data_IF_455901780547
#
_entry.id   IF_455901780547
#
_cell.length_a   1.000
_cell.length_b   1.000
_cell.length_c   1.000
_cell.angle_alpha   90.00
_cell.angle_beta   90.00
_cell.angle_gamma   90.00
#
_symmetry.space_group_name_H-M   'P 1'
#
loop_
_entity.id
_entity.type
_entity.pdbx_description
1 polymer ?
#
# COMPACT_ATOMS: atom_id res chain seq x y z
N UNK A 1 -20.61 21.34 3.16
CA UNK A 1 -20.62 19.62 3.00
C UNK A 1 -20.07 19.37 1.57
N UNK A 2 -20.19 20.25 1.03
CA UNK A 2 -19.40 19.53 -0.72
C UNK A 2 -18.13 19.32 -0.63
N UNK A 3 -17.17 19.95 0.10
CA UNK A 3 -15.63 20.10 0.09
C UNK A 3 -15.36 18.46 0.88
N UNK A 4 -16.16 18.03 1.57
CA UNK A 4 -15.68 16.90 2.31
C UNK A 4 -16.17 15.45 1.24
N UNK A 5 -17.08 15.63 0.26
CA UNK A 5 -17.65 14.33 -0.65
C UNK A 5 -15.99 14.49 -2.02
N UNK A 6 -15.83 15.80 -2.17
CA UNK A 6 -14.54 15.70 -3.47
C UNK A 6 -13.51 15.31 -3.15
N UNK A 7 -12.85 15.62 -1.71
CA UNK A 7 -11.60 14.73 -1.19
C UNK A 7 -11.68 13.29 -0.18
N UNK A 8 -12.53 12.62 -0.09
CA UNK A 8 -12.91 11.10 -0.48
C UNK A 8 -12.87 10.64 -1.73
N UNK A 9 -13.80 11.60 -2.69
CA UNK A 9 -13.30 10.58 -3.79
C UNK A 9 -11.59 10.69 -4.66
N UNK A 10 -11.46 12.06 -4.03
CA UNK A 10 -9.67 11.99 -4.79
C UNK A 10 -8.68 11.13 -4.40
N UNK A 11 -9.10 10.77 -3.20
CA UNK A 11 -8.24 9.63 -2.35
C UNK A 11 -8.43 8.00 -2.66
N UNK A 12 -9.27 8.21 -3.44
CA UNK A 12 -9.98 6.67 -3.53
C UNK A 12 -8.83 5.35 -4.91
N UNK A 13 -8.11 6.73 -5.96
CA UNK A 13 -7.36 6.40 -6.83
C UNK A 13 -5.58 6.55 -6.56
N UNK A 14 -5.77 7.47 -5.36
CA UNK A 14 -4.76 7.87 -5.04
C UNK A 14 -3.12 7.01 -4.26
N UNK A 15 -2.24 7.12 -4.45
CA UNK A 15 -1.20 6.00 -3.73
C UNK A 15 -1.11 7.56 -2.24
N UNK A 16 -1.83 6.84 -1.28
CA UNK A 16 -1.90 7.64 -0.06
C UNK A 16 -0.31 7.68 0.59
N UNK A 17 0.35 8.05 1.34
CA UNK A 17 1.26 7.92 2.01
C UNK A 17 1.24 7.62 3.31
N UNK A 18 1.27 6.80 3.82
CA UNK A 18 0.67 5.82 5.06
C UNK A 18 2.45 5.43 6.07
N UNK A 19 2.58 5.90 6.91
CA UNK A 19 3.10 5.16 8.26
C UNK A 19 2.60 3.49 8.67
N UNK A 20 3.60 2.63 8.61
CA UNK A 20 2.55 1.06 9.25
C UNK A 20 1.88 0.78 9.95
N UNK A 21 2.25 1.64 11.42
CA UNK A 21 1.38 1.83 12.33
C UNK A 21 -0.01 1.67 11.92
N UNK A 22 -0.26 3.22 11.07
CA UNK A 22 -1.02 4.10 10.47
C UNK A 22 -1.93 2.63 9.74
N UNK A 23 -1.10 1.92 8.33
CA UNK A 23 -2.07 1.41 7.72
C UNK A 23 -2.23 -0.33 7.81
N UNK A 24 -1.46 -0.63 8.91
CA UNK A 24 -2.02 -1.71 9.54
C UNK A 24 -3.46 -1.32 10.56
N UNK A 25 -3.69 -0.39 10.98
CA UNK A 25 -4.62 0.07 12.02
C UNK A 25 -6.37 0.17 11.02
N UNK A 26 -5.66 0.23 9.71
CA UNK A 26 -7.15 0.46 8.70
C UNK A 26 -8.19 -0.67 9.17
N UNK A 27 -9.55 0.46 9.21
CA UNK A 27 -10.59 -0.62 9.72
C UNK A 27 -11.17 -1.04 8.46
N UNK A 28 -12.29 -1.88 7.80
CA UNK A 28 -12.46 -2.40 7.01
C UNK A 28 -14.37 -2.54 7.70
N UNK A 29 -14.79 -2.55 6.73
CA UNK A 29 -16.60 -2.70 7.15
C UNK A 29 -17.21 -3.98 6.12
N UNK A 30 -17.25 -5.03 6.98
CA UNK A 30 -18.09 -6.11 6.04
C UNK A 30 -18.87 -5.49 5.14
N UNK A 31 -18.93 -5.63 4.18
CA UNK A 31 -19.88 -5.53 3.25
C UNK A 31 -20.18 -7.36 3.30
N UNK A 32 -21.30 -7.43 3.01
CA UNK A 32 -22.37 -8.68 3.11
C UNK A 32 -22.19 -9.06 2.00
N UNK A 33 -21.63 -8.90 0.79
CA UNK A 33 -21.14 -9.68 -0.82
C UNK A 33 -20.23 -10.01 -0.46
N UNK A 34 -20.17 -11.77 -1.01
CA UNK A 34 -18.92 -11.88 -1.35
C UNK A 34 -18.02 -11.99 -2.48
N UNK A 35 -18.58 -10.94 -3.50
CA UNK A 35 -18.17 -10.30 -4.59
C UNK A 35 -17.64 -8.86 -4.32
N UNK A 36 -18.05 -7.99 -3.08
CA UNK A 36 -17.96 -6.91 -2.94
C UNK A 36 -16.33 -6.52 -2.51
N UNK A 37 -15.51 -5.98 -3.61
CA UNK A 37 -14.31 -5.58 -3.28
C UNK A 37 -13.78 -5.40 -1.88
N UNK A 38 -12.33 -5.66 -1.30
CA UNK A 38 -12.66 -4.98 0.57
C UNK A 38 -11.83 -3.90 -0.10
N UNK A 39 -12.96 -2.90 0.68
CA UNK A 39 -12.85 -1.39 0.92
C UNK A 39 -11.95 -1.29 2.73
N UNK A 40 -10.67 -0.33 2.46
CA UNK A 40 -10.03 0.20 3.70
C UNK A 40 -10.48 1.69 3.80
N UNK A 41 -10.58 1.71 5.14
CA UNK A 41 -11.21 3.03 5.36
C UNK A 41 -10.00 3.69 6.88
N UNK A 42 -10.24 5.24 6.61
CA UNK A 42 -9.50 5.75 7.63
C UNK A 42 -9.96 6.84 8.07
N UNK A 43 -10.89 6.89 9.51
CA UNK A 43 -11.88 7.50 9.65
C UNK A 43 -13.25 7.68 8.98
N UNK A 44 -13.26 6.84 8.17
CA UNK A 44 -14.83 6.63 6.89
C UNK A 44 -14.02 7.21 5.86
N UNK A 45 -12.89 7.54 5.54
CA UNK A 45 -12.21 7.56 3.67
C UNK A 45 -12.46 6.24 3.80
N UNK A 46 -12.65 6.34 2.11
CA UNK A 46 -11.74 5.08 2.10
C UNK A 46 -10.76 5.05 1.04
N UNK A 47 -9.66 4.50 1.22
CA UNK A 47 -8.37 3.83 0.72
C UNK A 47 -7.88 2.73 0.49
N UNK A 48 -7.61 2.49 -1.11
CA UNK A 48 -7.64 1.66 -1.90
C UNK A 48 -5.85 1.38 -1.94
N UNK A 49 -5.13 2.70 -2.86
CA UNK A 49 -3.99 2.77 -2.23
C UNK A 49 -2.97 3.36 -1.98
N UNK A 50 -1.88 2.78 -1.67
CA UNK A 50 -0.62 3.20 -0.43
C UNK A 50 0.50 3.32 -1.39
N UNK A 51 1.69 3.83 -0.55
CA UNK A 51 3.02 4.63 -0.97
C UNK A 51 3.40 3.98 0.47
N UNK A 52 4.70 3.68 0.56
CA UNK A 52 5.28 3.33 2.33
C UNK A 52 6.79 3.25 1.55
N UNK A 53 7.66 3.44 2.65
CA UNK A 53 8.61 3.63 2.83
C UNK A 53 9.57 2.95 3.67
N UNK A 54 10.50 2.08 3.60
CA UNK A 54 10.99 1.70 5.32
C UNK A 54 12.12 0.83 4.96
N UNK A 55 12.79 -0.11 5.56
CA UNK A 55 13.62 -1.34 5.35
C UNK A 55 12.95 -2.59 5.18
N UNK A 56 13.26 -3.25 3.74
CA UNK A 56 13.35 -4.55 3.93
C UNK A 56 13.89 -6.01 4.56
N UNK A 57 12.50 -5.66 5.59
CA UNK A 57 12.94 -7.12 6.83
C UNK A 57 12.72 -8.35 6.45
N UNK A 58 11.96 -8.67 5.38
CA UNK A 58 11.38 -10.10 4.95
C UNK A 58 11.72 -10.18 3.62
N UNK A 59 12.05 -11.58 2.82
CA UNK A 59 12.93 -11.56 1.74
C UNK A 59 11.94 -12.80 1.48
N UNK A 60 11.01 -13.69 0.50
CA UNK A 60 10.49 -14.85 0.25
C UNK A 60 9.99 -15.02 -1.09
N UNK A 61 10.90 -15.59 -1.77
CA UNK A 61 10.98 -15.80 -3.68
C UNK A 61 10.18 -17.12 -3.58
N UNK A 62 9.04 -17.07 -3.91
CA UNK A 62 8.67 -18.35 -4.57
C UNK A 62 8.72 -18.32 -6.71
N UNK A 63 9.64 -18.93 -7.13
CA UNK A 63 9.91 -18.69 -8.59
C UNK A 63 8.48 -18.86 -9.20
N UNK A 64 8.27 -17.69 -10.23
CA UNK A 64 7.31 -17.80 -11.03
C UNK A 64 5.69 -17.67 -10.51
N UNK A 65 5.82 -17.24 -9.10
CA UNK A 65 4.09 -17.26 -8.51
C UNK A 65 4.62 -15.81 -7.79
N UNK A 66 5.44 -15.72 -6.90
CA UNK A 66 5.51 -14.41 -6.42
C UNK A 66 6.53 -14.10 -5.45
N UNK A 67 6.66 -13.01 -4.98
CA UNK A 67 7.86 -12.03 -4.53
C UNK A 67 7.01 -11.88 -2.90
N UNK A 68 7.02 -12.30 -1.96
CA UNK A 68 6.90 -11.94 -0.77
C UNK A 68 8.15 -11.17 0.38
N UNK A 69 7.58 -9.95 0.49
CA UNK A 69 8.73 -8.86 1.81
C UNK A 69 7.91 -8.12 2.47
N UNK A 70 8.63 -7.81 3.58
CA UNK A 70 8.37 -6.71 4.69
C UNK A 70 8.55 -5.69 4.21
N UNK A 71 8.10 -4.62 4.86
CA UNK A 71 8.72 -2.62 4.83
C UNK A 71 8.58 -2.46 6.56
N UNK A 72 9.44 -2.29 6.49
CA UNK A 72 9.56 -1.36 8.42
C UNK A 72 10.15 -0.55 8.16
N UNK A 73 9.08 0.85 8.95
CA UNK A 73 9.57 2.16 8.68
C UNK A 73 9.66 2.42 10.22
N UNK A 74 10.02 1.56 11.26
CA UNK A 74 10.42 1.94 12.57
C UNK A 74 8.80 1.99 13.26
N UNK A 75 7.91 1.93 12.40
CA UNK A 75 6.28 2.07 13.22
C UNK A 75 5.84 0.54 13.47
N UNK A 76 6.08 -0.27 12.65
CA UNK A 76 5.57 -1.76 12.61
C UNK A 76 5.91 -2.13 10.89
N UNK A 77 5.76 -3.44 10.79
CA UNK A 77 6.50 -4.38 9.16
C UNK A 77 5.04 -4.22 8.62
N UNK A 78 4.97 -3.65 7.02
CA UNK A 78 4.36 -4.29 6.13
C UNK A 78 4.37 -4.95 5.54
N UNK A 79 3.36 -6.11 5.02
CA UNK A 79 3.67 -7.43 4.16
C UNK A 79 3.75 -6.84 2.76
N UNK A 80 3.92 -7.43 2.02
CA UNK A 80 3.87 -6.93 0.75
C UNK A 80 3.92 -8.13 0.01
N UNK A 81 3.56 -8.22 -1.52
CA UNK A 81 3.34 -9.05 -2.32
C UNK A 81 3.40 -8.39 -3.78
N UNK A 82 4.43 -9.29 -4.41
CA UNK A 82 4.46 -8.83 -5.77
C UNK A 82 4.42 -10.25 -6.40
N UNK A 83 3.14 -10.15 -7.77
CA UNK A 83 3.16 -11.31 -8.37
C UNK A 83 3.60 -11.43 -9.55
N UNK A 84 4.22 -12.64 -10.01
CA UNK A 84 4.89 -13.15 -11.20
C UNK A 84 4.36 -14.03 -12.22
N UNK A 85 3.41 -14.33 -11.83
CA UNK A 85 2.46 -15.29 -12.62
C UNK A 85 1.68 -15.22 -14.21
N UNK A 86 2.50 -13.80 -14.58
CA UNK A 86 1.86 -13.70 -15.43
C UNK A 86 2.74 -13.72 -16.86
N UNK A 87 3.97 -14.21 -16.64
CA UNK A 87 4.81 -14.64 -17.79
C UNK A 87 4.22 -15.58 -18.98
N UNK A 88 3.10 -16.10 -19.13
CA UNK A 88 2.92 -16.77 -20.26
C UNK A 88 1.13 -16.10 -20.43
N UNK A 89 0.58 -15.20 -19.85
CA UNK A 89 -0.51 -14.50 -20.11
C UNK A 89 -0.99 -14.69 -21.91
N UNK A 90 -2.10 -15.03 -22.34
CA UNK A 90 -1.99 -13.92 -23.45
C UNK A 90 -2.13 -12.70 -23.42
N UNK A 91 -2.67 -11.89 -22.51
CA UNK A 91 -2.54 -10.30 -22.57
C UNK A 91 -1.31 -9.96 -22.53
N UNK A 92 -1.11 -9.06 -23.24
CA UNK A 92 0.61 -8.04 -23.73
C UNK A 92 0.40 -7.46 -22.39
N UNK A 93 -0.78 -6.79 -21.68
CA UNK A 93 -0.13 -6.00 -20.58
C UNK A 93 0.08 -6.91 -19.23
N UNK A 94 -0.48 -8.11 -19.49
CA UNK A 94 -0.13 -9.04 -18.21
C UNK A 94 1.56 -9.32 -18.57
N UNK A 95 1.57 -9.68 -19.43
CA UNK A 95 3.16 -9.76 -19.92
C UNK A 95 4.27 -8.96 -19.68
N UNK A 96 3.97 -7.81 -20.11
CA UNK A 96 4.42 -6.36 -19.38
C UNK A 96 4.24 -6.18 -18.35
N UNK A 97 3.89 -6.58 -17.30
CA UNK A 97 3.50 -6.35 -16.15
C UNK A 97 4.59 -7.37 -15.46
N UNK A 98 4.49 -8.30 -15.98
CA UNK A 98 5.95 -9.99 -15.34
C UNK A 98 6.56 -8.94 -15.61
N UNK A 99 7.17 -8.65 -16.62
CA UNK A 99 8.43 -8.02 -17.23
C UNK A 99 8.96 -7.20 -15.91
N UNK A 100 7.95 -6.27 -15.72
CA UNK A 100 8.41 -5.27 -14.76
C UNK A 100 8.60 -6.03 -13.43
N UNK A 101 7.72 -6.97 -13.02
CA UNK A 101 8.06 -7.34 -11.64
C UNK A 101 9.07 -8.12 -11.23
N UNK A 102 9.39 -8.72 -12.48
CA UNK A 102 11.08 -9.69 -12.52
C UNK A 102 11.85 -8.95 -11.85
N UNK A 103 11.97 -7.37 -12.98
CA UNK A 103 13.27 -6.38 -12.49
C UNK A 103 12.62 -5.96 -11.25
N UNK A 104 11.46 -5.75 -10.86
CA UNK A 104 11.38 -5.49 -9.43
C UNK A 104 12.33 -6.46 -8.20
N UNK A 105 12.09 -7.73 -8.48
CA UNK A 105 12.71 -8.94 -7.74
C UNK A 105 14.53 -8.35 -7.65
N UNK A 106 15.25 -7.91 -8.38
CA UNK A 106 16.11 -7.39 -7.98
C UNK A 106 16.56 -6.53 -7.28
N UNK A 107 15.48 -5.52 -7.51
CA UNK A 107 15.35 -4.06 -6.50
C UNK A 107 15.16 -4.41 -4.97
N UNK A 108 14.17 -5.58 -4.72
CA UNK A 108 13.73 -5.61 -3.35
C UNK A 108 14.89 -6.78 -2.42
N UNK A 109 15.72 -5.89 -2.10
CA UNK A 109 16.89 -6.48 -1.26
C UNK A 109 16.80 -6.37 0.48
N UNK A 110 16.77 -7.55 1.07
CA UNK A 110 17.03 -7.74 2.70
C UNK A 110 18.01 -6.31 3.14
N UNK A 111 17.47 -5.93 4.10
CA UNK A 111 18.12 -4.86 4.37
C UNK A 111 18.03 -3.38 3.55
N UNK A 112 17.58 -3.35 2.42
CA UNK A 112 17.62 -2.20 1.83
C UNK A 112 16.53 -1.51 1.96
N UNK A 113 16.49 -0.05 1.69
CA UNK A 113 15.56 0.82 1.74
C UNK A 113 14.65 0.95 0.39
N UNK A 114 13.50 0.64 0.73
CA UNK A 114 12.85 0.36 -0.46
C UNK A 114 10.91 1.38 -0.61
N UNK A 115 11.10 2.26 -1.35
CA UNK A 115 9.81 3.13 -1.67
C UNK A 115 9.24 1.91 -2.25
N UNK A 116 7.56 1.51 -1.54
CA UNK A 116 6.81 0.44 -2.31
C UNK A 116 5.49 1.26 -2.61
N UNK A 117 4.97 1.32 -4.00
CA UNK A 117 3.07 1.78 -3.77
C UNK A 117 2.80 0.66 -4.42
N UNK A 118 1.33 0.44 -4.24
CA UNK A 118 0.59 -0.88 -4.38
C UNK A 118 -0.84 -0.40 -3.99
N UNK A 119 -1.86 -1.10 -4.28
CA UNK A 119 -2.95 -1.39 -3.86
C UNK A 119 -3.44 -2.26 -2.84
N UNK A 120 -3.98 -1.85 -1.60
CA UNK A 120 -3.91 -2.52 -0.33
C UNK A 120 -5.26 -3.55 -0.45
N UNK A 121 -4.53 -4.85 0.34
CA UNK A 121 -5.28 -5.81 -0.01
C UNK A 121 -5.12 -6.64 1.87
N UNK A 122 -5.87 -7.65 1.36
CA UNK A 122 -5.97 -8.98 2.84
C UNK A 122 -5.64 -10.19 2.44
N UNK A 123 -4.73 -10.65 3.24
CA UNK A 123 -4.29 -12.18 3.41
C UNK A 123 -4.37 -12.73 5.00
N UNK A 124 -5.08 -14.02 4.79
CA UNK A 124 -5.39 -14.85 6.21
C UNK A 124 -5.99 -13.65 7.24
N UNK A 125 -6.75 -12.37 7.40
CA UNK A 125 -6.91 -11.96 7.94
C UNK A 125 -6.30 -10.43 8.48
N UNK A 126 -4.82 -10.05 7.76
CA UNK A 126 -4.12 -9.16 7.93
C UNK A 126 -3.83 -8.23 6.87
N UNK A 127 -3.41 -6.81 6.67
CA UNK A 127 -3.41 -5.44 5.95
C UNK A 127 -1.81 -6.36 5.19
N UNK A 128 -2.05 -6.05 3.95
CA UNK A 128 -0.96 -6.38 3.04
C UNK A 128 -0.88 -5.61 1.52
N UNK A 129 0.12 -5.25 1.31
CA UNK A 129 0.37 -3.91 0.12
C UNK A 129 0.56 -5.30 -1.16
N UNK A 130 -0.73 -5.25 -2.24
CA UNK A 130 -0.12 -5.76 -3.54
C UNK A 130 0.54 -4.94 -4.46
N UNK A 131 2.10 -4.76 -4.94
CA UNK A 131 2.75 -4.14 -5.23
C UNK A 131 2.60 -3.91 -6.67
N UNK A 132 2.15 -2.55 -7.05
CA UNK A 132 2.31 -2.15 -8.76
C UNK A 132 4.25 -1.51 -8.75
N UNK A 133 4.55 -1.39 -7.86
CA UNK A 133 6.01 -0.36 -8.20
C UNK A 133 6.67 -0.37 -6.94
N UNK A 134 7.98 -0.73 -7.29
CA UNK A 134 9.12 -0.50 -6.13
C UNK A 134 10.65 0.15 -6.78
N UNK A 135 11.04 1.00 -5.63
CA UNK A 135 11.97 1.54 -6.34
C UNK A 135 13.36 1.67 -5.34
N UNK A 136 14.68 1.07 -5.42
CA UNK A 136 15.39 1.21 -4.24
C UNK A 136 15.77 3.10 -3.53
N UNK A 137 15.53 2.92 -2.20
CA UNK A 137 16.33 4.65 -2.27
C UNK A 137 17.48 4.46 -1.42
N UNK A 138 18.16 5.71 -1.76
CA UNK A 138 19.82 5.65 -1.56
C UNK A 138 19.91 6.83 -1.21
N UNK A 139 19.18 7.86 -1.26
CA UNK A 139 18.84 9.38 -0.32
C UNK A 139 18.87 8.81 1.60
N UNK A 140 19.88 8.91 2.39
CA UNK A 140 19.65 8.86 3.14
C UNK A 140 18.80 9.48 4.20
N UNK A 141 18.15 10.52 3.45
CA UNK A 141 17.09 11.28 4.17
C UNK A 141 15.77 11.23 3.84
N UNK A 142 15.80 9.87 2.56
CA UNK A 142 14.44 9.78 2.33
C UNK A 142 13.40 9.02 3.13
N UNK A 143 14.07 8.59 4.27
CA UNK A 143 12.96 7.70 5.51
C UNK A 143 12.59 9.05 6.02
N UNK A 144 13.41 10.29 6.77
CA UNK A 144 12.95 11.00 7.25
C UNK A 144 11.91 12.06 6.98
N UNK A 145 12.31 12.28 5.24
CA UNK A 145 11.19 13.18 4.10
C UNK A 145 9.99 12.58 4.06
N UNK A 146 9.86 11.23 3.85
CA UNK A 146 8.41 9.98 3.91
C UNK A 146 7.88 10.43 5.58
N UNK A 147 8.50 10.42 6.05
CA UNK A 147 8.16 10.24 7.83
C UNK A 147 7.04 11.71 7.87
N UNK A 148 8.16 12.85 7.55
CA UNK A 148 7.49 14.25 7.78
C UNK A 148 6.29 13.89 6.87
N UNK A 149 6.32 13.75 5.56
CA UNK A 149 5.33 14.01 4.65
C UNK A 149 3.74 13.03 4.98
N UNK A 150 3.90 11.97 5.89
CA UNK A 150 2.89 11.53 6.28
C UNK A 150 2.28 11.91 7.87
N UNK A 151 3.14 12.40 8.15
CA UNK A 151 2.78 13.52 9.37
C UNK A 151 2.01 14.51 8.89
N UNK A 152 2.65 15.23 7.83
CA UNK A 152 1.72 16.61 7.20
C UNK A 152 0.78 16.07 6.71
N UNK A 153 0.31 14.88 5.79
CA UNK A 153 -0.51 14.51 4.86
C UNK A 153 -1.48 14.14 6.46
N UNK A 154 -1.28 13.12 7.25
CA UNK A 154 -2.31 13.10 8.29
C UNK A 154 -3.26 14.14 9.08
N UNK A 155 -2.16 14.74 9.26
CA UNK A 155 -2.75 16.29 9.73
C UNK A 155 -3.93 17.67 8.67
N UNK A 156 -2.93 17.20 7.36
CA UNK A 156 -3.91 18.14 7.19
C UNK A 156 -4.58 17.50 5.93
N UNK A 157 -4.79 16.43 5.92
CA UNK A 157 -5.78 15.70 4.36
C UNK A 157 -6.29 15.10 4.96
N UNK A 158 -5.82 13.96 5.73
CA UNK A 158 -6.83 12.68 6.08
C UNK A 158 -7.83 12.53 7.14
N UNK A 159 -6.99 13.29 8.38
CA UNK A 159 -7.52 13.82 9.20
C UNK A 159 -8.68 14.86 9.34
N UNK A 160 -8.56 15.53 8.39
CA UNK A 160 -9.76 16.56 8.04
C UNK A 160 -10.81 16.39 7.76
N UNK A 161 -11.59 14.95 7.42
CA UNK A 161 -12.98 14.92 7.38
C UNK A 161 -13.38 14.35 8.55
N UNK A 162 -14.92 15.23 9.11
CA UNK A 162 -14.98 14.77 10.46
C UNK A 162 -15.51 13.02 10.55
N UNK A 163 -15.36 12.52 11.11
CA UNK A 163 -16.17 10.78 11.14
C UNK A 163 -17.59 11.31 11.29
N UNK A 164 -18.24 10.44 10.07
CA UNK A 164 -19.35 10.26 10.05
C UNK A 164 -19.83 10.49 11.18
N UNK A 165 -20.70 11.00 11.66
CA UNK A 165 -21.35 11.02 13.53
C UNK A 165 -22.10 10.09 13.41
N UNK A 166 -21.83 8.98 14.24
CA UNK A 166 -23.16 8.21 15.30
C UNK A 166 -24.34 8.81 15.09
N UNK A 167 -25.17 8.70 14.34
CA UNK A 167 -26.90 8.94 14.66
C UNK A 167 -27.23 8.07 15.34
N UNK A 168 -27.95 8.51 16.75
CA UNK A 168 -28.25 8.07 17.57
C UNK A 168 -29.53 6.77 17.24
#
# INVERSE_FOLDING_TARGET
>A
MENGKNNALALQNTHVKLLAFDLLSLTQFPFHSPDAATSFFRRGIPISRVEILGTVTLHHLKPERLLRFAIDDGTGCVPCVLWLNDANSPSVVRRRRHELAARFVEVVKFGAVARVRGRLSRYKGGVQVTVSDVVTERDPNAEIFHRLDCIRLARNCYNLLPSPSLRG
#
